data_IF_854817597814
#
_entry.id   IF_854817597814
#
_cell.length_a   1.000
_cell.length_b   1.000
_cell.length_c   1.000
_cell.angle_alpha   90.00
_cell.angle_beta   90.00
_cell.angle_gamma   90.00
#
_symmetry.space_group_name_H-M   'P 1'
#
loop_
_entity.id
_entity.type
_entity.pdbx_description
1 polymer ?
#
# COMPACT_ATOMS: atom_id res chain seq x y z
N UNK A 1 30.01 29.07 -22.03
CA UNK A 1 30.42 27.31 -21.24
C UNK A 1 29.21 27.48 -21.04
N UNK A 2 28.51 26.50 -21.48
CA UNK A 2 27.20 25.52 -21.30
C UNK A 2 27.63 24.39 -19.97
N UNK A 3 27.48 24.62 -18.69
CA UNK A 3 27.37 23.50 -17.89
C UNK A 3 25.80 22.82 -18.05
N UNK A 4 26.27 21.56 -18.83
CA UNK A 4 24.99 20.95 -18.50
C UNK A 4 24.65 20.48 -17.32
N UNK A 5 24.03 19.69 -16.64
CA UNK A 5 23.78 19.11 -15.58
C UNK A 5 23.64 17.90 -15.93
N UNK A 6 24.64 16.78 -15.28
CA UNK A 6 24.93 15.27 -16.00
C UNK A 6 23.32 14.73 -15.84
N UNK A 7 23.19 14.60 -16.82
CA UNK A 7 21.62 13.73 -16.97
C UNK A 7 21.49 12.32 -15.81
N UNK A 8 20.95 12.29 -15.02
CA UNK A 8 20.77 11.09 -14.17
C UNK A 8 20.27 10.28 -14.94
N UNK A 9 20.29 8.75 -14.48
CA UNK A 9 20.17 7.62 -15.59
C UNK A 9 18.37 7.64 -15.96
N UNK A 10 18.51 7.91 -17.91
CA UNK A 10 17.03 7.71 -18.15
C UNK A 10 16.90 6.53 -18.28
N UNK A 11 15.87 5.99 -17.18
CA UNK A 11 15.12 5.05 -16.43
C UNK A 11 14.71 4.57 -15.66
N UNK A 12 14.10 3.52 -15.74
CA UNK A 12 13.27 3.24 -13.84
C UNK A 12 14.21 2.79 -13.07
N UNK A 13 13.85 3.17 -12.11
CA UNK A 13 14.97 2.88 -10.73
C UNK A 13 15.31 1.37 -11.02
N UNK A 14 16.52 0.32 -10.87
CA UNK A 14 17.24 -0.69 -10.29
C UNK A 14 16.56 -1.43 -9.93
N UNK A 15 16.09 -3.00 -9.99
CA UNK A 15 15.46 -4.25 -9.41
C UNK A 15 17.24 -4.33 -8.47
N UNK A 16 16.78 -4.05 -7.06
CA UNK A 16 18.49 -4.80 -6.37
C UNK A 16 18.38 -6.06 -6.44
N UNK A 17 20.13 -5.83 -6.87
CA UNK A 17 20.36 -7.53 -6.44
C UNK A 17 20.17 -8.14 -5.21
N UNK A 18 19.64 -9.56 -5.57
CA UNK A 18 19.14 -10.23 -4.54
C UNK A 18 17.66 -10.04 -3.97
N UNK A 19 17.04 -9.65 -4.83
CA UNK A 19 15.56 -9.44 -4.75
C UNK A 19 15.28 -10.52 -5.22
N UNK A 20 13.70 -11.18 -5.03
CA UNK A 20 13.49 -12.49 -5.20
C UNK A 20 12.52 -12.45 -6.42
N UNK A 21 11.36 -13.40 -6.62
CA UNK A 21 10.48 -13.59 -7.35
C UNK A 21 9.49 -12.54 -7.89
N UNK A 22 9.07 -12.33 -6.56
CA UNK A 22 8.00 -11.29 -6.06
C UNK A 22 8.29 -10.12 -5.95
N UNK A 23 9.27 -9.62 -5.94
CA UNK A 23 9.79 -8.40 -6.05
C UNK A 23 10.03 -7.77 -7.44
N UNK A 24 10.89 -8.82 -8.03
CA UNK A 24 10.76 -8.35 -9.60
C UNK A 24 9.21 -8.26 -10.66
N UNK A 25 8.21 -8.77 -10.20
CA UNK A 25 7.01 -9.27 -10.33
C UNK A 25 6.24 -7.44 -10.12
N UNK A 26 6.84 -6.85 -8.91
CA UNK A 26 6.34 -5.60 -8.19
C UNK A 26 6.86 -4.84 -9.16
N UNK A 27 8.31 -4.84 -9.33
CA UNK A 27 9.20 -4.19 -10.11
C UNK A 27 8.70 -3.78 -11.57
N UNK A 28 8.60 -5.16 -11.96
CA UNK A 28 7.35 -5.18 -13.52
C UNK A 28 6.55 -4.28 -13.42
N UNK A 29 5.83 -4.32 -12.61
CA UNK A 29 4.31 -3.58 -12.66
C UNK A 29 4.18 -2.33 -12.36
N UNK A 30 5.40 -1.68 -11.99
CA UNK A 30 5.65 -0.04 -11.49
C UNK A 30 6.43 0.09 -12.76
N UNK A 31 7.09 -0.63 -13.52
CA UNK A 31 7.86 -0.14 -14.92
C UNK A 31 6.53 -0.05 -15.91
N UNK A 32 5.91 -1.15 -16.03
CA UNK A 32 4.89 -1.42 -16.97
C UNK A 32 4.01 0.08 -16.73
N UNK A 33 3.27 0.10 -15.61
CA UNK A 33 2.38 1.11 -15.32
C UNK A 33 2.73 2.74 -15.57
N UNK A 34 4.65 2.68 -15.83
CA UNK A 34 4.67 4.15 -15.63
C UNK A 34 5.12 5.11 -14.55
N UNK A 35 5.35 4.15 -13.77
CA UNK A 35 5.35 5.05 -12.21
C UNK A 35 6.86 5.58 -12.32
N UNK A 36 6.85 6.80 -12.28
CA UNK A 36 8.49 7.57 -12.52
C UNK A 36 8.66 7.69 -10.88
N UNK A 37 10.56 7.94 -11.07
CA UNK A 37 10.99 8.51 -9.53
C UNK A 37 10.57 6.92 -8.67
N UNK A 38 10.28 5.79 -8.36
CA UNK A 38 10.35 5.06 -7.41
C UNK A 38 11.62 4.55 -6.81
N UNK A 39 11.83 4.20 -5.97
CA UNK A 39 13.12 3.82 -5.10
C UNK A 39 13.01 2.14 -4.66
N UNK A 40 13.68 1.19 -4.88
CA UNK A 40 13.76 -0.04 -4.39
C UNK A 40 14.91 -0.27 -3.34
N UNK A 41 14.20 -0.94 -1.70
CA UNK A 41 15.45 -0.60 -1.46
C UNK A 41 15.67 -2.37 -0.47
N UNK A 42 16.59 -3.12 -0.37
CA UNK A 42 16.65 -4.24 0.52
C UNK A 42 16.61 -3.68 1.74
N UNK A 43 16.08 -4.13 2.86
CA UNK A 43 16.07 -4.35 4.14
C UNK A 43 17.36 -5.32 4.77
N UNK A 44 17.62 -5.14 5.92
CA UNK A 44 18.26 -6.11 6.78
C UNK A 44 17.57 -7.23 7.53
N UNK A 45 17.39 -8.26 7.74
CA UNK A 45 16.65 -9.62 8.58
C UNK A 45 16.00 -8.81 9.21
N UNK A 46 17.19 -7.95 10.31
CA UNK A 46 16.33 -7.27 11.40
C UNK A 46 15.01 -6.49 11.37
N UNK A 47 15.24 -5.27 10.23
CA UNK A 47 14.18 -4.75 9.63
C UNK A 47 12.75 -4.28 10.53
N UNK A 48 12.11 -5.93 10.96
CA UNK A 48 10.53 -5.52 11.78
C UNK A 48 11.12 -5.57 13.18
N UNK A 49 11.98 -6.21 13.69
CA UNK A 49 12.50 -6.31 15.04
C UNK A 49 13.14 -5.03 15.81
N UNK A 50 12.92 -3.84 14.66
CA UNK A 50 14.17 -2.68 15.16
C UNK A 50 12.46 -1.40 15.21
N UNK A 51 13.28 -0.74 15.96
CA UNK A 51 12.22 0.87 15.98
C UNK A 51 12.11 1.22 14.72
N UNK A 52 10.96 2.15 14.21
CA UNK A 52 10.59 2.71 13.16
C UNK A 52 12.26 3.54 12.55
N UNK A 53 12.52 3.87 13.95
CA UNK A 53 13.77 5.24 13.13
C UNK A 53 14.82 4.38 12.30
N UNK A 54 15.13 3.24 13.06
CA UNK A 54 16.15 2.49 12.06
C UNK A 54 15.92 1.85 11.12
N UNK A 55 14.28 1.74 10.31
CA UNK A 55 13.48 1.42 9.51
C UNK A 55 13.96 2.82 8.67
N UNK A 56 13.35 3.83 9.35
CA UNK A 56 13.92 4.88 8.78
C UNK A 56 15.10 5.18 7.87
N UNK A 57 15.86 5.10 8.74
CA UNK A 57 17.45 5.05 8.22
C UNK A 57 17.66 3.86 7.11
N UNK A 58 17.45 3.25 7.07
CA UNK A 58 17.36 2.15 6.04
C UNK A 58 16.94 2.36 5.13
N UNK A 59 15.54 2.93 4.51
CA UNK A 59 15.05 3.63 3.20
C UNK A 59 15.61 4.67 3.06
N UNK A 60 16.48 5.28 3.96
CA UNK A 60 16.47 6.72 3.77
C UNK A 60 15.36 7.80 3.35
N UNK A 61 14.26 7.15 4.57
CA UNK A 61 12.69 8.12 4.69
C UNK A 61 12.89 9.50 5.11
N UNK A 62 12.28 10.47 5.21
CA UNK A 62 12.38 11.88 5.64
C UNK A 62 12.16 11.90 6.71
N UNK A 63 11.06 10.80 7.14
CA UNK A 63 10.49 10.71 8.71
C UNK A 63 9.89 9.49 8.60
N UNK A 64 9.84 9.16 10.07
CA UNK A 64 8.85 7.64 10.31
C UNK A 64 7.29 7.57 10.12
N UNK A 65 6.44 8.96 9.86
CA UNK A 65 5.41 8.87 9.44
C UNK A 65 5.39 8.46 7.81
N UNK A 66 6.70 8.72 7.05
CA UNK A 66 6.83 8.43 6.08
C UNK A 66 7.07 6.81 5.59
N UNK A 67 6.62 5.54 6.58
CA UNK A 67 6.59 4.22 7.21
C UNK A 67 5.44 4.20 6.59
N UNK A 68 4.96 3.46 5.82
CA UNK A 68 3.83 3.25 5.39
C UNK A 68 3.34 1.57 5.11
N UNK A 69 1.96 0.72 5.42
CA UNK A 69 2.22 -0.19 5.66
C UNK A 69 0.71 -0.80 4.67
N UNK A 70 0.51 -1.59 3.96
CA UNK A 70 -0.41 -2.19 3.10
C UNK A 70 -1.40 -3.15 4.21
N UNK A 71 -2.90 -3.42 4.39
CA UNK A 71 -3.35 -4.83 4.69
C UNK A 71 -4.46 -4.46 4.36
N UNK A 72 -4.73 -5.93 4.32
CA UNK A 72 -6.48 -6.46 3.45
C UNK A 72 -7.23 -6.09 4.94
N UNK A 73 -8.67 -5.72 4.52
CA UNK A 73 -9.35 -5.88 5.73
C UNK A 73 -10.63 -6.77 4.60
N UNK A 74 -11.23 -7.26 5.71
CA UNK A 74 -12.81 -7.82 5.21
C UNK A 74 -13.96 -7.61 5.93
N UNK A 75 -14.94 -7.51 5.25
CA UNK A 75 -16.23 -7.31 6.02
C UNK A 75 -16.59 -8.28 6.39
N UNK A 76 -16.73 -8.62 7.66
CA UNK A 76 -17.59 -9.73 8.59
C UNK A 76 -18.81 -10.21 7.96
N UNK A 77 -19.77 -9.34 7.96
CA UNK A 77 -20.90 -9.41 7.97
C UNK A 77 -21.72 -9.17 6.41
N UNK A 78 -20.55 -8.86 5.33
CA UNK A 78 -20.81 -9.08 3.92
C UNK A 78 -22.20 -9.73 4.09
N UNK A 79 -23.33 -9.77 3.21
CA UNK A 79 -24.13 -10.53 2.59
C UNK A 79 -23.82 -11.33 1.76
N UNK A 80 -24.52 -12.39 1.98
CA UNK A 80 -24.10 -14.00 1.05
C UNK A 80 -24.10 -13.69 -0.45
N UNK A 81 -24.54 -12.89 -1.04
CA UNK A 81 -24.32 -11.99 -2.33
C UNK A 81 -23.14 -11.17 -2.85
N UNK A 82 -22.46 -10.91 -1.73
CA UNK A 82 -20.73 -9.74 -1.31
C UNK A 82 -19.87 -10.89 -1.15
N UNK A 83 -19.56 -11.35 -2.18
CA UNK A 83 -18.50 -12.27 -1.42
C UNK A 83 -16.75 -12.33 -2.39
N UNK A 84 -16.91 -10.89 -3.50
CA UNK A 84 -15.51 -10.56 -3.94
C UNK A 84 -15.42 -8.98 -3.98
N UNK A 85 -14.77 -9.12 -4.46
CA UNK A 85 -13.93 -7.46 -4.89
C UNK A 85 -13.79 -6.38 -5.97
N UNK A 86 -15.19 -7.15 -6.85
CA UNK A 86 -14.96 -7.11 -8.47
C UNK A 86 -15.10 -5.30 -9.01
N UNK A 87 -16.59 -5.06 -7.73
CA UNK A 87 -16.63 -3.93 -7.83
C UNK A 87 -16.30 -2.93 -6.75
N UNK A 88 -15.44 -2.12 -6.92
CA UNK A 88 -14.72 -0.81 -6.14
C UNK A 88 -15.73 -0.82 -4.58
N UNK A 89 -16.87 -0.36 -5.60
CA UNK A 89 -18.31 0.44 -4.40
C UNK A 89 -18.78 -0.36 -3.96
N UNK A 90 -18.72 -1.61 -3.93
CA UNK A 90 -19.47 -2.67 -3.34
C UNK A 90 -18.26 -3.94 -3.52
N UNK A 91 -17.50 -3.58 -2.52
CA UNK A 91 -16.34 -5.06 -1.84
C UNK A 91 -16.80 -5.51 -1.07
N UNK A 92 -16.38 -6.81 -0.65
CA UNK A 92 -16.20 -7.57 0.67
C UNK A 92 -14.86 -7.11 1.51
N UNK A 93 -13.94 -7.26 0.32
CA UNK A 93 -12.17 -6.39 0.99
C UNK A 93 -11.88 -5.25 0.40
N UNK A 94 -10.89 -4.90 1.01
CA UNK A 94 -10.25 -3.76 0.59
C UNK A 94 -9.00 -3.46 1.83
N UNK A 95 -8.15 -3.32 0.18
CA UNK A 95 -6.42 -3.19 0.62
C UNK A 95 -6.30 -1.51 1.98
N UNK A 96 -6.42 -1.04 2.85
CA UNK A 96 -5.92 -0.19 2.95
C UNK A 96 -4.52 0.01 3.49
N UNK A 97 -3.88 1.44 3.21
CA UNK A 97 -2.64 1.93 3.28
C UNK A 97 -2.79 3.19 4.42
N UNK A 98 -2.24 2.84 5.20
CA UNK A 98 -1.61 3.43 6.23
C UNK A 98 -0.44 3.88 6.64
N UNK A 99 0.01 4.57 7.60
CA UNK A 99 1.41 4.90 8.62
C UNK A 99 1.23 4.38 9.13
N UNK A 100 2.49 3.59 9.32
CA UNK A 100 2.91 2.75 10.79
C UNK A 100 2.45 3.62 12.17
N UNK A 101 2.57 4.92 11.81
CA UNK A 101 2.60 5.82 13.23
C UNK A 101 1.17 6.44 13.33
N UNK A 102 0.17 5.76 12.42
CA UNK A 102 -0.76 6.17 12.74
C UNK A 102 -1.81 4.42 13.26
N UNK A 103 -3.00 4.93 13.50
CA UNK A 103 -3.89 3.85 14.48
C UNK A 103 -5.34 3.66 13.28
N UNK A 104 -5.38 2.68 12.66
CA UNK A 104 -6.54 2.11 11.88
C UNK A 104 -7.74 2.36 12.73
N UNK A 105 -8.59 3.30 12.26
CA UNK A 105 -10.18 3.78 12.78
C UNK A 105 -11.11 2.92 11.99
N UNK A 106 -11.46 1.38 13.22
CA UNK A 106 -12.34 0.33 12.37
C UNK A 106 -13.95 1.57 11.86
N UNK A 107 -14.24 2.34 12.93
CA UNK A 107 -15.78 3.03 12.41
C UNK A 107 -15.37 4.29 11.34
N UNK A 108 -14.70 5.32 10.95
CA UNK A 108 -14.19 6.00 9.76
C UNK A 108 -13.97 5.07 8.87
N UNK A 109 -13.38 3.74 8.58
CA UNK A 109 -13.15 2.97 7.81
C UNK A 109 -14.96 1.80 7.21
N UNK A 110 -15.37 2.02 8.38
CA UNK A 110 -17.36 1.43 7.95
C UNK A 110 -17.59 2.46 7.36
N UNK A 111 -17.73 3.60 8.22
CA UNK A 111 -18.19 5.08 7.09
C UNK A 111 -18.10 5.04 5.69
N UNK A 112 -16.73 5.18 5.82
CA UNK A 112 -16.54 5.30 4.03
C UNK A 112 -16.83 4.18 3.22
N UNK A 113 -16.73 3.07 3.71
CA UNK A 113 -17.39 1.66 3.03
C UNK A 113 -18.90 1.80 2.40
N UNK A 114 -19.40 2.16 3.90
CA UNK A 114 -20.71 1.92 3.76
C UNK A 114 -20.87 3.23 3.00
N UNK A 115 -20.86 4.61 2.65
CA UNK A 115 -20.76 6.08 1.50
C UNK A 115 -20.44 5.54 0.46
N UNK A 116 -19.59 4.54 0.21
CA UNK A 116 -18.86 4.09 -0.89
C UNK A 116 -19.95 2.83 -1.99
N UNK A 117 -20.78 2.10 -1.15
CA UNK A 117 -21.96 1.17 -1.61
C UNK A 117 -23.28 2.34 -2.13
N UNK A 118 -23.06 3.14 -1.63
CA UNK A 118 -24.50 3.89 -1.83
C UNK A 118 -26.17 3.61 -1.71
N UNK A 119 -26.19 3.17 -0.67
CA UNK A 119 -27.24 2.25 0.16
C UNK A 119 -27.57 1.29 -0.36
N UNK A 120 -26.80 0.13 -1.15
CA UNK A 120 -26.73 -1.20 -1.51
C UNK A 120 -26.45 -2.11 0.15
N UNK A 121 -25.50 -1.36 0.97
CA UNK A 121 -25.09 -2.29 2.55
C UNK A 121 -25.40 -1.23 3.68
N UNK A 122 -26.41 -1.81 4.13
CA UNK A 122 -26.11 -0.90 5.28
C UNK A 122 -25.46 -0.98 6.65
N UNK A 123 -25.61 -0.31 7.40
CA UNK A 123 -24.25 0.10 8.35
C UNK A 123 -24.37 -1.35 9.19
N UNK A 124 -25.16 -1.78 9.15
CA UNK A 124 -25.88 -3.09 10.57
C UNK A 124 -24.96 -4.22 9.65
N UNK A 125 -24.45 -4.34 8.29
CA UNK A 125 -24.20 -5.42 7.43
C UNK A 125 -23.00 -4.77 7.29
N UNK A 126 -22.20 -3.90 7.85
CA UNK A 126 -20.80 -3.99 7.98
C UNK A 126 -19.70 -3.79 9.07
N UNK A 127 -18.81 -4.66 9.23
CA UNK A 127 -17.98 -4.89 10.28
C UNK A 127 -16.64 -5.16 9.52
N UNK A 128 -15.87 -4.27 9.54
CA UNK A 128 -14.50 -4.16 8.90
C UNK A 128 -13.23 -4.49 10.21
N UNK A 129 -13.06 -5.74 9.25
CA UNK A 129 -11.44 -6.39 10.47
C UNK A 129 -10.14 -7.21 9.45
N UNK A 130 -9.20 -6.84 9.96
CA UNK A 130 -7.98 -7.01 9.61
C UNK A 130 -8.24 -9.14 9.01
N UNK A 131 -7.86 -8.95 7.92
CA UNK A 131 -7.93 -10.69 6.93
C UNK A 131 -7.17 -11.41 7.91
N UNK A 132 -7.19 -12.81 8.35
CA UNK A 132 -6.62 -14.00 8.58
C UNK A 132 -5.20 -14.00 7.57
N UNK A 133 -4.08 -14.81 8.15
CA UNK A 133 -2.81 -14.63 7.36
C UNK A 133 -3.38 -15.37 5.73
N UNK A 134 -4.31 -16.47 6.26
CA UNK A 134 -5.07 -17.59 5.03
C UNK A 134 -5.94 -16.84 3.85
N UNK A 135 -6.56 -15.79 4.23
CA UNK A 135 -7.07 -15.10 3.39
C UNK A 135 -6.10 -14.35 2.73
N UNK A 136 -5.10 -13.59 3.77
CA UNK A 136 -4.17 -12.28 3.19
C UNK A 136 -3.53 -12.96 1.77
N UNK A 137 -2.81 -14.43 2.25
CA UNK A 137 -2.00 -14.61 1.21
C UNK A 137 -2.89 -15.44 -0.19
N UNK A 138 -3.73 -15.88 -0.10
CA UNK A 138 -5.07 -16.06 -1.34
C UNK A 138 -5.04 -15.17 -2.09
N UNK A 139 -5.80 -13.88 -1.33
CA UNK A 139 -6.29 -12.95 -1.97
C UNK A 139 -4.63 -11.88 -3.12
N UNK A 140 -3.48 -11.73 -1.91
CA UNK A 140 -3.01 -11.11 -2.48
C UNK A 140 -1.75 -11.93 -2.99
N UNK A 141 -1.45 -13.23 -2.75
CA UNK A 141 -0.17 -13.67 -2.94
C UNK A 141 0.74 -13.58 -2.63
N UNK A 142 0.73 -12.82 -1.43
CA UNK A 142 1.95 -12.45 -0.19
C UNK A 142 1.99 -12.47 0.91
N UNK A 143 3.25 -12.79 1.64
CA UNK A 143 3.55 -13.60 2.90
C UNK A 143 3.25 -11.73 3.99
N UNK A 144 3.18 -12.28 5.07
CA UNK A 144 3.10 -10.84 6.23
C UNK A 144 4.30 -10.46 5.92
N UNK A 145 4.05 -8.59 6.19
CA UNK A 145 4.83 -7.61 5.88
C UNK A 145 5.81 -7.58 4.44
N UNK A 146 5.18 -8.13 3.60
CA UNK A 146 5.64 -8.16 2.09
C UNK A 146 4.16 -7.84 1.38
N UNK A 147 3.03 -7.72 1.80
CA UNK A 147 1.83 -7.01 1.14
C UNK A 147 2.06 -5.63 0.52
N UNK A 148 1.55 -5.35 -0.46
CA UNK A 148 1.73 -4.30 -1.48
C UNK A 148 0.50 -4.24 -2.29
N UNK A 149 0.61 -3.34 -2.76
CA UNK A 149 -0.79 -2.81 -3.75
C UNK A 149 -0.44 -3.35 -5.13
N UNK A 150 0.76 -3.70 -6.00
CA UNK A 150 1.38 -4.05 -6.62
C UNK A 150 0.97 -5.54 -7.32
N UNK A 151 1.08 -5.97 -8.15
CA UNK A 151 1.52 -7.39 -8.78
C UNK A 151 0.59 -8.18 -7.40
N UNK A 152 -0.53 -7.93 -7.26
CA UNK A 152 -1.41 -8.97 -6.46
C UNK A 152 -2.30 -9.81 -7.27
N UNK A 153 -2.22 -10.98 -6.47
CA UNK A 153 -2.84 -12.32 -7.25
C UNK A 153 -4.45 -11.82 -7.50
N UNK A 154 -4.96 -11.12 -6.47
CA UNK A 154 -6.40 -10.40 -6.66
C UNK A 154 -6.24 -9.13 -6.53
N UNK A 155 -7.09 -7.92 -7.84
CA UNK A 155 -6.93 -6.88 -7.50
C UNK A 155 -7.92 -6.37 -6.63
N UNK A 156 -7.93 -6.14 -5.41
CA UNK A 156 -8.23 -5.49 -4.45
C UNK A 156 -8.56 -3.95 -4.50
N UNK A 157 -9.67 -2.95 -4.42
CA UNK A 157 -10.15 -2.36 -4.12
C UNK A 157 -9.05 -1.75 -3.56
N UNK A 158 -8.56 -0.22 -3.67
CA UNK A 158 -7.32 0.41 -2.79
C UNK A 158 -8.09 1.12 -1.87
N UNK A 159 -8.14 1.78 -0.88
CA UNK A 159 -7.98 2.65 0.16
C UNK A 159 -6.47 3.72 0.59
N UNK A 160 -6.41 4.41 0.53
CA UNK A 160 -4.90 5.67 1.34
C UNK A 160 -5.76 6.50 2.37
N UNK A 161 -4.83 6.43 3.23
CA UNK A 161 -4.87 7.48 3.99
C UNK A 161 -4.80 8.81 3.32
N UNK A 162 -5.50 9.51 4.07
CA UNK A 162 -5.27 11.02 3.59
C UNK A 162 -4.13 11.86 4.05
N UNK A 163 -3.73 11.36 5.25
CA UNK A 163 -2.32 11.85 6.01
C UNK A 163 -1.29 11.47 4.85
N UNK A 164 -1.26 10.64 4.33
CA UNK A 164 -0.48 9.83 3.75
C UNK A 164 -0.08 11.23 2.31
N UNK A 165 -1.22 11.71 1.76
CA UNK A 165 -1.21 12.97 0.87
C UNK A 165 -0.25 13.93 1.60
N UNK A 166 -0.74 14.51 2.81
CA UNK A 166 0.11 15.55 3.24
C UNK A 166 1.09 15.39 3.38
N UNK A 167 1.86 14.47 3.56
CA UNK A 167 3.64 14.35 4.09
C UNK A 167 4.54 15.21 2.89
N UNK A 168 5.18 16.18 3.48
CA UNK A 168 6.36 16.25 3.14
C UNK A 168 7.72 15.87 3.32
N UNK A 169 8.71 15.70 2.44
CA UNK A 169 8.65 15.68 1.23
C UNK A 169 7.54 14.72 0.68
N UNK A 170 6.67 14.78 -0.61
CA UNK A 170 5.63 14.11 -0.96
C UNK A 170 6.52 12.87 -1.59
N UNK A 171 6.74 11.69 -0.88
CA UNK A 171 7.17 10.03 -0.86
C UNK A 171 7.05 9.50 0.36
N UNK A 172 6.65 8.40 0.08
CA UNK A 172 6.33 7.18 0.99
C UNK A 172 6.36 5.57 0.84
N UNK A 173 7.22 5.01 2.06
CA UNK A 173 7.10 3.46 1.14
C UNK A 173 6.57 2.52 2.01
N UNK A 174 6.65 1.09 1.65
CA UNK A 174 5.78 -0.16 1.77
C UNK A 174 6.61 -1.05 1.29
N UNK A 175 5.86 -2.22 1.65
CA UNK A 175 6.25 -3.44 1.61
C UNK A 175 6.56 -3.56 -0.23
N UNK A 176 7.38 -4.55 -0.51
CA UNK A 176 7.45 -4.73 -2.13
C UNK A 176 7.14 -6.23 -2.84
N UNK A 177 6.23 -6.43 -2.43
CA UNK A 177 6.01 -8.20 -2.58
C UNK A 177 7.25 -9.14 -1.42
N UNK A 178 8.22 -9.10 -1.14
CA UNK A 178 9.27 -9.74 -0.31
C UNK A 178 9.26 -8.96 1.19
N UNK A 179 9.74 -9.30 1.96
CA UNK A 179 9.95 -9.38 3.62
C UNK A 179 10.89 -7.80 3.75
N UNK A 180 12.15 -8.29 2.77
CA UNK A 180 13.39 -7.63 3.06
C UNK A 180 13.33 -6.36 1.78
N UNK A 181 12.20 -6.17 0.99
CA UNK A 181 12.58 -5.58 -0.07
C UNK A 181 11.37 -4.53 0.10
N UNK A 182 11.76 -3.08 0.11
CA UNK A 182 10.65 -1.64 0.26
C UNK A 182 11.17 -0.81 -1.16
N UNK A 183 9.64 -0.43 -1.29
CA UNK A 183 9.64 0.63 -2.15
C UNK A 183 9.13 1.88 -1.86
N UNK A 184 9.66 3.17 -2.13
CA UNK A 184 9.10 4.24 -2.48
C UNK A 184 8.63 4.91 -3.28
N UNK A 185 7.89 5.79 -3.73
CA UNK A 185 7.52 6.84 -4.52
C UNK A 185 6.69 7.92 -3.77
N UNK A 186 6.17 9.06 -4.78
CA UNK A 186 5.31 9.89 -4.66
C UNK A 186 3.82 9.54 -4.49
N UNK A 187 3.12 9.96 -3.47
CA UNK A 187 1.60 9.64 -3.31
C UNK A 187 0.88 10.45 -4.69
N UNK A 188 1.34 11.45 -5.08
CA UNK A 188 1.01 11.83 -6.27
C UNK A 188 1.43 11.13 -7.73
N UNK A 189 2.36 10.31 -7.84
CA UNK A 189 2.18 9.40 -8.82
C UNK A 189 1.65 8.13 -8.74
N UNK A 190 1.92 7.54 -7.57
CA UNK A 190 0.54 6.51 -6.90
C UNK A 190 -0.78 6.70 -7.05
N UNK A 191 -1.49 7.97 -7.02
CA UNK A 191 -2.45 8.25 -7.01
C UNK A 191 -3.28 8.25 -8.64
N UNK A 192 -2.54 8.70 -9.14
CA UNK A 192 -2.32 9.07 -11.21
C UNK A 192 -2.65 7.38 -11.54
N UNK A 193 -1.59 6.14 -10.91
CA UNK A 193 -1.38 5.11 -11.37
C UNK A 193 -2.81 4.52 -11.08
N UNK A 194 -2.52 4.14 -9.66
CA UNK A 194 -3.26 3.02 -9.38
C UNK A 194 -4.55 3.78 -8.29
N UNK A 195 -5.14 4.93 -8.72
CA UNK A 195 -6.57 5.00 -8.31
C UNK A 195 -6.98 4.91 -7.11
N UNK A 196 -6.34 4.81 -6.06
CA UNK A 196 -6.95 4.81 -4.47
C UNK A 196 -7.96 5.78 -4.33
N UNK A 197 -9.15 5.39 -3.46
CA UNK A 197 -10.06 6.17 -3.16
C UNK A 197 -9.08 6.78 -1.78
N UNK A 198 -9.07 7.85 -1.50
CA UNK A 198 -8.67 8.98 -0.63
C UNK A 198 -9.31 8.91 0.64
N UNK A 199 -9.24 8.83 2.29
CA UNK A 199 -10.09 8.70 3.21
C UNK A 199 -9.55 8.84 4.26
N UNK A 200 -10.40 9.29 5.49
CA UNK A 200 -10.50 9.69 6.72
C UNK A 200 -10.16 8.11 7.25
N UNK A 201 -9.35 7.71 7.37
CA UNK A 201 -9.36 6.02 8.30
C UNK A 201 -8.72 5.60 9.58
N UNK A 202 -8.12 6.98 9.87
CA UNK A 202 -7.25 6.54 10.55
C UNK A 202 -7.38 7.07 12.37
N UNK A 203 -7.00 7.44 13.74
CA UNK A 203 -7.36 8.40 14.56
C UNK A 203 -6.69 9.60 14.57
N UNK A 204 -7.13 10.07 14.89
CA UNK A 204 -6.67 11.47 15.12
C UNK A 204 -5.51 12.02 16.11
#
# INVERSE_FOLDING_TARGET
GGGGEPDGPEGPAPLPEGAGEKGAEVWADLVERGVEGFRMVLAPPEYYQRPLEFRMGVVGAASVDHLCKSIVMENTRAPEELQGCEDPTYSKYYMVIVQYTAKLNAEKLKSFVHGLAGGRLPKKKINMRLVSEEVNDRLTGFAHNAVTPMACATQIPLIISHKILALSPDFFWLGSGEVDLKVGFSAEKFIQVYQPYVADCTND
#
